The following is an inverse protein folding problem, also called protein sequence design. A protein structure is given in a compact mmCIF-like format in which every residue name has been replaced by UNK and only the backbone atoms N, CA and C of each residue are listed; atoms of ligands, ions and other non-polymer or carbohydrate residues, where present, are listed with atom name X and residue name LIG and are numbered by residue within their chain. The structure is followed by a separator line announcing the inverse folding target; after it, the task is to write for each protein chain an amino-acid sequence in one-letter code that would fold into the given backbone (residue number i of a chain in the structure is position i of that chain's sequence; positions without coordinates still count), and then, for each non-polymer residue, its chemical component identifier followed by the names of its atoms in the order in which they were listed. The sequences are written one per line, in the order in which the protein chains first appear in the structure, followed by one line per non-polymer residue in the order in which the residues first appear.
data_IF_373029283899
#
_entry.id   IF_373029283899
#
_cell.length_a   1.000
_cell.length_b   1.000
_cell.length_c   1.000
_cell.angle_alpha   90.00
_cell.angle_beta   90.00
_cell.angle_gamma   90.00
#
_symmetry.space_group_name_H-M   'P 1'
#
loop_
_entity.id
_entity.type
_entity.pdbx_description
1 polymer ?
#
# COMPACT_ATOMS: atom_id res chain seq x y z
N UNK A 1 11.79 32.60 41.87
CA UNK A 1 11.64 31.86 42.88
C UNK A 1 12.07 30.69 42.14
N UNK A 2 13.46 30.15 42.39
CA UNK A 2 14.04 29.00 42.00
C UNK A 2 13.30 27.96 42.63
N UNK A 3 12.42 26.60 41.80
CA UNK A 3 12.07 25.23 42.15
C UNK A 3 13.30 24.37 41.35
N UNK A 4 13.62 23.89 41.86
CA UNK A 4 14.50 22.54 41.66
C UNK A 4 13.92 21.25 42.06
N UNK A 5 14.04 20.45 40.36
CA UNK A 5 13.32 19.14 40.90
C UNK A 5 14.49 18.08 40.98
N UNK A 6 14.69 17.67 42.02
CA UNK A 6 15.50 16.54 42.68
C UNK A 6 15.07 15.28 42.53
N UNK A 7 15.25 14.22 42.20
CA UNK A 7 15.84 12.61 42.00
C UNK A 7 14.22 11.44 41.76
N UNK A 8 14.45 10.80 40.93
CA UNK A 8 15.13 9.87 41.23
C UNK A 8 15.62 8.83 40.18
N UNK A 9 16.25 8.18 39.83
CA UNK A 9 16.34 6.65 38.97
C UNK A 9 16.38 5.40 40.18
N UNK A 10 15.42 4.91 39.39
CA UNK A 10 15.19 3.60 39.75
C UNK A 10 14.88 2.26 38.30
N UNK A 11 16.30 1.88 36.96
CA UNK A 11 15.61 0.76 36.50
C UNK A 11 17.32 0.03 37.31
N UNK A 12 16.81 -1.71 36.78
CA UNK A 12 16.32 -1.94 36.06
C UNK A 12 15.98 -3.95 36.90
N UNK A 13 15.44 -4.52 36.29
CA UNK A 13 15.18 -5.96 36.87
C UNK A 13 14.74 -7.04 35.21
N UNK A 14 15.88 -7.48 34.81
CA UNK A 14 16.21 -8.48 33.73
C UNK A 14 15.28 -9.69 33.63
N UNK A 15 14.28 -9.40 33.03
CA UNK A 15 13.41 -11.33 33.20
C UNK A 15 14.13 -11.93 32.09
N UNK A 16 14.82 -12.95 31.94
CA UNK A 16 15.28 -13.50 30.99
C UNK A 16 14.36 -14.81 31.06
N UNK A 17 13.62 -14.84 29.95
CA UNK A 17 12.48 -15.90 29.51
C UNK A 17 13.28 -16.21 28.11
N UNK A 18 13.91 -17.95 28.90
CA UNK A 18 14.61 -18.57 27.50
C UNK A 18 13.74 -18.99 26.24
N UNK A 19 14.14 -18.76 25.44
CA UNK A 19 12.60 -19.28 24.24
C UNK A 19 13.57 -20.69 23.64
N UNK A 20 13.21 -21.72 23.13
CA UNK A 20 13.52 -22.78 22.52
C UNK A 20 13.01 -22.43 21.23
N UNK A 21 14.28 -23.01 20.02
CA UNK A 21 13.23 -23.20 19.00
C UNK A 21 12.73 -24.29 18.58
N UNK A 22 11.40 -24.22 18.43
CA UNK A 22 10.80 -25.34 17.80
C UNK A 22 10.45 -25.64 16.48
N UNK A 23 11.31 -26.17 15.70
CA UNK A 23 10.88 -26.02 14.48
C UNK A 23 9.37 -26.13 13.93
N UNK A 24 8.38 -25.50 13.02
CA UNK A 24 7.18 -25.18 12.79
C UNK A 24 7.67 -26.11 11.32
N UNK A 25 7.03 -26.97 10.69
CA UNK A 25 6.93 -27.14 9.20
C UNK A 25 5.59 -27.34 8.99
N UNK A 26 5.13 -26.15 7.98
CA UNK A 26 3.87 -26.37 7.87
C UNK A 26 3.63 -26.35 6.18
N UNK A 27 3.01 -27.72 6.04
CA UNK A 27 2.91 -28.29 5.04
C UNK A 27 1.57 -27.82 4.97
N UNK A 28 1.08 -26.63 3.56
CA UNK A 28 0.21 -26.11 3.17
C UNK A 28 -0.57 -27.23 1.71
N UNK A 29 -1.41 -27.45 2.40
CA UNK A 29 -2.74 -28.10 0.95
C UNK A 29 -3.06 -26.99 0.44
N UNK A 30 -3.44 -26.41 -0.57
CA UNK A 30 -3.97 -24.91 -0.96
C UNK A 30 -5.80 -25.50 -1.15
N UNK A 31 -6.82 -25.12 -0.21
CA UNK A 31 -8.43 -25.68 -0.09
C UNK A 31 -9.35 -24.15 -0.94
N UNK A 32 -9.27 -24.68 -2.48
CA UNK A 32 -10.27 -23.86 -3.33
C UNK A 32 -11.51 -23.43 -2.81
N UNK A 33 -11.77 -22.19 -2.79
CA UNK A 33 -13.59 -21.87 -3.05
C UNK A 33 -14.21 -21.73 -1.66
N UNK A 34 -14.72 -20.45 -1.58
CA UNK A 34 -16.04 -19.52 -1.39
C UNK A 34 -15.78 -18.08 -1.17
N UNK A 35 -16.52 -17.50 -1.43
CA UNK A 35 -17.65 -16.52 -1.14
C UNK A 35 -17.29 -15.40 -0.46
N UNK A 36 -17.36 -14.04 -1.34
CA UNK A 36 -17.89 -12.61 -0.54
C UNK A 36 -18.01 -12.14 0.65
N UNK A 37 -18.11 -10.28 0.88
CA UNK A 37 -19.32 -9.58 0.31
C UNK A 37 -18.90 -8.03 0.89
N UNK A 38 -20.25 -7.33 1.01
CA UNK A 38 -20.66 -5.92 1.33
C UNK A 38 -20.20 -5.04 1.97
N UNK A 39 -19.57 -3.40 2.47
CA UNK A 39 -18.73 -3.03 3.45
C UNK A 39 -19.31 -2.22 4.34
N UNK A 40 -20.68 -3.51 5.32
CA UNK A 40 -20.80 -3.12 6.85
C UNK A 40 -20.75 -4.14 7.36
N UNK A 41 -20.80 -5.43 7.34
CA UNK A 41 -20.21 -6.71 8.02
C UNK A 41 -18.76 -6.74 8.18
N UNK A 42 -18.08 -6.22 7.76
CA UNK A 42 -16.39 -5.92 7.45
C UNK A 42 -15.80 -6.14 8.86
N UNK A 43 -16.02 -4.90 9.31
CA UNK A 43 -15.54 -5.24 10.97
C UNK A 43 -15.20 -6.01 11.60
N UNK A 44 -16.72 -6.75 11.54
CA UNK A 44 -17.13 -7.74 12.39
C UNK A 44 -16.37 -9.65 11.69
N UNK A 45 -16.44 -9.55 10.44
CA UNK A 45 -15.47 -10.33 9.87
C UNK A 45 -14.08 -10.29 9.87
N UNK A 46 -13.75 -9.35 9.78
CA UNK A 46 -12.11 -9.33 10.19
C UNK A 46 -11.61 -9.44 11.61
N UNK A 47 -12.74 -8.68 12.17
CA UNK A 47 -12.34 -9.37 14.07
C UNK A 47 -12.37 -10.64 14.26
N UNK A 48 -13.43 -11.46 13.78
CA UNK A 48 -13.38 -13.13 13.54
C UNK A 48 -12.60 -13.47 13.00
N UNK A 49 -12.00 -13.36 11.65
CA UNK A 49 -10.66 -13.70 11.02
C UNK A 49 -9.21 -13.42 11.84
N UNK A 50 -9.56 -12.74 12.70
CA UNK A 50 -8.27 -12.04 13.60
C UNK A 50 -8.38 -12.92 14.95
N UNK A 51 -9.41 -13.03 15.26
CA UNK A 51 -9.34 -13.84 16.51
C UNK A 51 -9.11 -15.12 16.29
N UNK A 52 -9.75 -15.71 14.92
CA UNK A 52 -8.96 -16.79 14.64
C UNK A 52 -7.46 -17.28 14.19
N UNK A 53 -7.22 -16.09 13.73
CA UNK A 53 -5.65 -16.41 13.65
C UNK A 53 -4.90 -16.57 15.06
N UNK A 54 -5.65 -15.44 15.87
CA UNK A 54 -4.93 -15.71 17.42
C UNK A 54 -4.97 -16.77 17.96
N UNK A 55 -6.06 -18.12 18.02
CA UNK A 55 -6.14 -18.84 18.25
C UNK A 55 -5.60 -19.96 17.47
N UNK A 56 -5.06 -19.92 16.21
CA UNK A 56 -4.08 -20.77 15.44
C UNK A 56 -2.57 -20.90 15.99
N UNK A 57 -2.79 -19.13 15.99
CA UNK A 57 -0.93 -18.99 17.01
C UNK A 57 -0.84 -19.20 18.10
N UNK A 58 -1.84 -20.06 19.03
CA UNK A 58 -1.78 -19.97 20.38
C UNK A 58 -1.38 -18.87 21.07
N UNK A 59 -2.23 -17.59 20.67
CA UNK A 59 -1.99 -16.20 21.48
C UNK A 59 -3.36 -16.67 22.53
N UNK A 60 -2.96 -16.47 23.97
CA UNK A 60 -3.52 -16.20 24.99
C UNK A 60 -3.98 -14.97 24.92
N UNK A 61 -5.29 -15.41 26.02
CA UNK A 61 -6.41 -14.14 25.74
C UNK A 61 -6.10 -12.91 26.56
N UNK A 62 -5.03 -12.59 27.63
CA UNK A 62 -4.47 -11.95 27.98
C UNK A 62 -3.47 -10.95 26.68
N UNK A 63 -2.57 -11.74 26.28
CA UNK A 63 -2.08 -11.35 25.00
C UNK A 63 -3.02 -10.52 24.08
N UNK A 64 -3.80 -11.33 23.23
CA UNK A 64 -4.73 -10.84 23.15
C UNK A 64 -5.46 -9.55 22.78
N UNK A 65 -5.65 -8.98 24.37
CA UNK A 65 -6.65 -7.66 25.11
C UNK A 65 -6.04 -6.63 24.43
N UNK A 66 -4.19 -7.10 25.18
CA UNK A 66 -3.59 -5.98 25.02
C UNK A 66 -3.21 -6.05 23.60
N UNK A 67 -3.20 -6.40 22.52
CA UNK A 67 -3.39 -6.31 21.02
C UNK A 67 -4.16 -5.36 20.61
N UNK A 68 -5.46 -6.24 21.17
CA UNK A 68 -6.55 -5.09 20.90
C UNK A 68 -6.73 -3.79 21.09
N UNK A 69 -6.06 -3.90 22.62
CA UNK A 69 -5.97 -2.40 23.30
C UNK A 69 -4.76 -1.29 22.67
N UNK A 70 -3.83 -1.91 22.38
CA UNK A 70 -2.73 -1.43 21.40
C UNK A 70 -3.33 -0.56 20.08
N UNK A 71 -4.12 -1.58 19.01
CA UNK A 71 -4.86 -1.24 17.98
C UNK A 71 -5.53 0.05 18.16
N UNK A 72 -6.16 -0.22 19.19
CA UNK A 72 -7.34 0.85 19.50
C UNK A 72 -6.62 2.17 19.69
N UNK A 73 -5.97 2.34 21.13
CA UNK A 73 -5.00 3.20 21.23
C UNK A 73 -4.51 4.16 19.66
N UNK A 74 -4.05 2.99 18.89
CA UNK A 74 -3.05 3.48 17.84
C UNK A 74 -4.23 4.57 16.81
N UNK A 75 -5.41 3.65 16.57
CA UNK A 75 -6.02 4.48 15.88
C UNK A 75 -6.83 5.72 16.34
N UNK A 76 -6.59 5.88 17.65
CA UNK A 76 -7.74 6.82 18.56
C UNK A 76 -6.42 8.47 18.42
N UNK A 77 -5.12 7.86 18.31
CA UNK A 77 -4.18 8.61 18.38
C UNK A 77 -3.45 8.69 16.37
N UNK A 78 -3.90 8.22 15.85
CA UNK A 78 -4.30 8.50 13.90
C UNK A 78 -5.40 9.53 13.87
N UNK A 79 -6.54 9.26 14.79
CA UNK A 79 -7.72 10.10 14.04
C UNK A 79 -7.29 11.55 15.00
N UNK A 80 -7.03 11.39 15.96
CA UNK A 80 -6.47 12.88 16.55
C UNK A 80 -5.61 13.70 15.50
N UNK A 81 -4.02 12.40 15.44
CA UNK A 81 -3.29 13.41 14.79
C UNK A 81 -3.86 13.78 13.01
N UNK A 82 -5.25 12.85 12.91
CA UNK A 82 -5.24 14.02 11.43
C UNK A 82 -6.52 15.32 11.61
N UNK A 83 -7.00 14.71 12.76
CA UNK A 83 -7.71 15.96 12.82
C UNK A 83 -7.28 17.41 13.10
N UNK A 84 -5.86 16.82 14.43
CA UNK A 84 -4.75 18.29 14.48
C UNK A 84 -4.10 18.86 13.30
N UNK A 85 -4.14 17.71 12.08
CA UNK A 85 -3.71 18.26 11.01
C UNK A 85 -4.69 18.89 10.02
N UNK A 86 -5.92 18.39 10.15
CA UNK A 86 -6.63 19.39 9.31
C UNK A 86 -7.30 20.97 10.15
N UNK A 87 -6.77 21.07 11.58
CA UNK A 87 -7.21 22.36 11.99
C UNK A 87 -6.23 23.35 11.84
N UNK A 88 -4.66 22.48 11.64
CA UNK A 88 -3.58 23.35 11.60
C UNK A 88 -3.74 23.93 10.20
N UNK A 89 -3.91 22.82 8.70
CA UNK A 89 -4.17 23.37 8.12
C UNK A 89 -5.20 24.57 7.23
N UNK A 90 -6.62 24.40 8.20
CA UNK A 90 -7.46 25.82 8.24
C UNK A 90 -7.10 27.01 9.18
N UNK A 91 -6.02 26.42 10.19
CA UNK A 91 -5.27 28.40 10.59
C UNK A 91 -4.54 28.85 9.73
N UNK A 92 -4.14 27.59 8.81
CA UNK A 92 -2.84 28.65 7.84
C UNK A 92 -3.37 28.87 6.29
N UNK A 93 -4.53 27.85 5.53
CA UNK A 93 -5.17 28.15 4.51
C UNK A 93 -6.69 28.63 5.12
N UNK A 94 -6.89 29.47 3.81
CA UNK A 94 -8.58 30.08 3.90
C UNK A 94 -9.02 28.82 2.74
N UNK A 95 -10.30 28.84 2.82
CA UNK A 95 -11.44 28.16 2.25
C UNK A 95 -11.03 27.58 0.46
N UNK A 96 -10.82 29.31 0.36
CA UNK A 96 -9.95 29.68 -1.35
C UNK A 96 -9.12 28.79 -1.39
N UNK A 97 -8.18 29.19 -1.22
CA UNK A 97 -6.51 28.62 -0.89
C UNK A 97 -7.20 27.12 -0.96
N UNK A 98 -7.79 26.47 -0.05
CA UNK A 98 -7.72 24.87 0.16
C UNK A 98 -8.60 23.99 -1.36
N UNK A 99 -9.47 25.44 -1.47
CA UNK A 99 -10.16 24.79 -3.13
C UNK A 99 -9.37 24.59 -3.67
N UNK A 100 -8.74 25.64 -3.97
CA UNK A 100 -7.58 25.56 -5.72
C UNK A 100 -6.62 24.39 -5.18
N UNK A 101 -5.91 24.27 -3.65
CA UNK A 101 -5.27 23.06 -3.62
C UNK A 101 -5.79 21.65 -4.35
N UNK A 102 -7.05 21.58 -3.60
CA UNK A 102 -7.89 20.60 -3.94
C UNK A 102 -8.25 20.23 -5.01
N UNK A 103 -8.33 21.18 -6.08
CA UNK A 103 -8.70 21.23 -7.54
C UNK A 103 -7.12 20.85 -8.04
N UNK A 104 -5.42 21.59 -7.91
CA UNK A 104 -4.71 21.43 -8.25
C UNK A 104 -3.75 19.75 -7.87
N UNK A 105 -4.19 19.08 -6.90
CA UNK A 105 -4.41 17.57 -6.44
C UNK A 105 -5.11 16.81 -7.27
N UNK A 106 -6.26 17.18 -7.86
CA UNK A 106 -7.58 16.48 -8.28
C UNK A 106 -6.50 16.16 -9.85
N UNK A 107 -6.33 17.40 -10.26
CA UNK A 107 -5.35 17.54 -11.58
C UNK A 107 -4.30 16.77 -11.89
N UNK A 108 -3.88 16.78 -11.39
CA UNK A 108 -2.34 16.02 -10.82
C UNK A 108 -2.55 14.65 -10.89
N UNK A 109 -3.38 14.63 -10.22
CA UNK A 109 -4.27 12.80 -10.09
C UNK A 109 -4.49 12.29 -11.27
N UNK A 110 -5.15 13.16 -12.43
CA UNK A 110 -5.65 12.93 -13.68
C UNK A 110 -4.92 13.12 -14.49
N UNK A 111 -3.67 14.21 -14.58
CA UNK A 111 -2.62 13.64 -15.49
C UNK A 111 -1.94 12.30 -15.09
N UNK A 112 -1.16 12.17 -14.00
CA UNK A 112 -0.66 11.33 -13.53
C UNK A 112 -1.61 9.92 -14.31
N UNK A 113 -3.15 10.00 -14.21
CA UNK A 113 -3.64 9.02 -14.27
C UNK A 113 -3.77 8.62 -16.00
N UNK A 114 -3.62 9.90 -17.05
CA UNK A 114 -3.12 9.85 -17.93
C UNK A 114 -2.30 9.71 -18.99
N UNK A 115 -1.72 9.98 -17.99
CA UNK A 115 0.09 9.36 -18.01
C UNK A 115 0.55 7.89 -18.22
N UNK A 116 0.32 7.27 -17.02
CA UNK A 116 -0.16 5.79 -16.87
C UNK A 116 -0.60 4.79 -17.63
N UNK A 117 -1.97 5.67 -18.25
CA UNK A 117 -2.83 5.07 -19.16
C UNK A 117 -1.98 4.48 -21.05
N UNK A 118 -1.35 6.37 -20.97
CA UNK A 118 -0.63 6.17 -22.60
C UNK A 118 0.51 5.08 -22.54
N UNK A 119 1.44 5.02 -20.75
CA UNK A 119 2.80 4.35 -21.24
C UNK A 119 2.27 2.90 -20.68
N UNK A 120 1.03 2.37 -20.31
CA UNK A 120 0.28 1.27 -20.70
C UNK A 120 -0.10 0.95 -22.09
N UNK A 121 -0.35 1.92 -22.56
CA UNK A 121 -1.00 1.51 -23.90
C UNK A 121 0.57 1.34 -24.86
N UNK A 122 1.47 2.51 -24.98
CA UNK A 122 2.66 2.40 -25.62
C UNK A 122 3.67 0.73 -25.24
N UNK A 123 3.58 -0.02 -23.53
CA UNK A 123 3.98 -0.92 -23.63
C UNK A 123 2.74 -2.10 -24.51
N UNK A 124 1.66 -1.92 -24.82
CA UNK A 124 0.89 -3.13 -24.96
C UNK A 124 1.33 -2.98 -26.82
N UNK A 125 1.04 -1.83 -26.96
CA UNK A 125 1.73 -1.54 -28.84
C UNK A 125 3.05 -2.27 -29.01
N UNK A 126 4.09 -2.08 -28.06
CA UNK A 126 5.46 -2.75 -28.37
C UNK A 126 5.20 -4.39 -28.01
N UNK A 127 4.52 -4.65 -26.78
CA UNK A 127 4.08 -6.21 -26.96
C UNK A 127 3.87 -6.63 -28.09
N UNK A 128 2.66 -6.27 -28.46
CA UNK A 128 2.12 -6.46 -30.09
C UNK A 128 2.82 -6.96 -31.16
N UNK A 129 3.47 -5.58 -31.53
CA UNK A 129 4.56 -5.48 -32.42
C UNK A 129 5.50 -6.80 -32.13
N UNK A 130 6.35 -7.07 -31.02
CA UNK A 130 7.01 -8.06 -30.77
C UNK A 130 6.30 -9.96 -31.00
N UNK A 131 4.78 -9.86 -31.29
CA UNK A 131 4.30 -10.93 -31.37
C UNK A 131 3.87 -11.49 -32.90
N UNK A 132 4.18 -10.08 -34.18
CA UNK A 132 4.43 -10.41 -35.12
C UNK A 132 3.09 -11.11 -35.92
N UNK A 133 1.93 -10.99 -34.77
CA UNK A 133 0.75 -10.54 -35.60
C UNK A 133 0.05 -10.85 -36.96
N UNK A 134 -0.87 -11.29 -37.59
CA UNK A 134 -1.51 -10.36 -38.72
C UNK A 134 -2.23 -9.57 -38.87
N UNK A 135 -2.55 -8.64 -39.67
CA UNK A 135 -2.98 -7.12 -39.38
C UNK A 135 -4.64 -7.08 -39.21
N UNK A 136 -5.12 -8.64 -39.62
CA UNK A 136 -6.14 -8.55 -38.89
C UNK A 136 -6.37 -8.97 -37.48
N UNK A 137 -5.74 -9.52 -36.83
CA UNK A 137 -5.76 -10.30 -35.73
C UNK A 137 -5.47 -8.51 -34.43
N UNK A 138 -4.46 -7.42 -35.37
CA UNK A 138 -4.02 -6.55 -34.77
C UNK A 138 -5.25 -5.92 -34.71
N UNK A 139 -5.86 -5.29 -35.62
CA UNK A 139 -7.05 -5.25 -35.63
C UNK A 139 -8.49 -5.67 -35.06
N UNK A 140 -8.44 -6.71 -34.70
CA UNK A 140 -9.59 -7.24 -33.91
C UNK A 140 -9.50 -7.10 -32.58
N UNK A 141 -8.14 -6.94 -31.92
CA UNK A 141 -7.37 -6.88 -30.80
C UNK A 141 -7.51 -5.28 -30.20
N UNK A 142 -7.32 -4.35 -31.31
CA UNK A 142 -7.54 -3.29 -30.88
C UNK A 142 -8.69 -2.53 -30.83
N UNK A 143 -9.64 -3.73 -31.54
CA UNK A 143 -11.79 -2.95 -31.81
C UNK A 143 -12.05 -4.26 -30.19
N UNK A 144 -11.29 -4.97 -29.57
CA UNK A 144 -10.99 -5.45 -27.83
C UNK A 144 -10.95 -4.74 -27.49
N UNK A 145 -9.75 -4.04 -27.14
CA UNK A 145 -9.30 -3.00 -26.23
C UNK A 145 -10.60 -2.00 -26.18
N UNK A 146 -10.56 -1.05 -27.68
CA UNK A 146 -12.12 -0.44 -27.24
C UNK A 146 -13.00 -0.72 -26.91
N UNK A 147 -13.07 -1.88 -26.85
CA UNK A 147 -14.53 -1.81 -26.67
C UNK A 147 -14.87 -2.49 -24.86
N UNK A 148 -13.33 -2.89 -24.47
CA UNK A 148 -12.98 -2.67 -22.96
C UNK A 148 -13.29 -1.99 -22.36
N UNK A 149 -12.87 -0.21 -22.87
CA UNK A 149 -13.08 0.67 -22.18
C UNK A 149 -14.33 1.66 -22.31
N UNK A 150 -14.89 1.13 -23.69
CA UNK A 150 -16.38 1.51 -23.44
C UNK A 150 -16.96 0.74 -23.06
N UNK A 151 -17.21 -0.19 -22.32
CA UNK A 151 -17.88 -1.49 -21.89
C UNK A 151 -17.95 -0.42 -19.54
N UNK A 152 -16.22 -0.45 -19.51
CA UNK A 152 -15.66 0.42 -18.28
C UNK A 152 -16.48 1.61 -18.55
N UNK A 153 -16.81 2.29 -18.92
CA UNK A 153 -17.09 3.56 -19.04
C UNK A 153 -18.54 3.27 -18.67
N UNK A 154 -19.18 2.24 -19.80
CA UNK A 154 -21.18 2.45 -19.24
C UNK A 154 -21.13 1.64 -18.10
N UNK A 155 -20.45 0.74 -17.55
CA UNK A 155 -20.01 -0.31 -16.00
C UNK A 155 -20.06 1.20 -15.01
N UNK A 156 -19.58 2.03 -15.06
CA UNK A 156 -19.18 3.54 -14.49
C UNK A 156 -20.01 4.14 -14.23
N UNK A 157 -21.25 4.58 -15.17
CA UNK A 157 -22.32 5.60 -15.48
C UNK A 157 -23.63 4.30 -14.92
N UNK A 158 -23.51 3.24 -15.10
CA UNK A 158 -24.22 2.59 -14.60
C UNK A 158 -24.92 2.40 -13.04
N UNK A 159 -26.31 2.74 -12.85
CA UNK A 159 -26.58 3.03 -11.21
C UNK A 159 -27.10 1.05 -11.20
N UNK A 160 -26.54 0.47 -10.03
CA UNK A 160 -26.57 -0.64 -9.19
C UNK A 160 -27.69 -0.46 -8.14
N UNK A 161 -28.02 -1.82 -7.45
CA UNK A 161 -28.90 -2.18 -6.72
C UNK A 161 -28.13 -2.44 -5.46
N UNK A 162 -27.09 -3.14 -5.61
CA UNK A 162 -26.03 -3.31 -4.81
C UNK A 162 -24.66 -3.32 -5.56
N UNK A 163 -24.09 -3.13 -3.77
CA UNK A 163 -22.68 -3.08 -4.36
C UNK A 163 -22.09 -4.71 -5.06
N UNK A 164 -22.93 -5.64 -4.56
CA UNK A 164 -22.56 -6.85 -4.94
C UNK A 164 -23.05 -7.21 -6.51
N UNK A 165 -23.95 -6.55 -6.74
CA UNK A 165 -24.39 -6.82 -7.80
C UNK A 165 -23.89 -6.16 -9.44
N UNK A 166 -22.59 -5.04 -9.36
CA UNK A 166 -21.90 -4.43 -9.23
C UNK A 166 -21.21 -4.60 -9.75
N UNK A 167 -20.37 -6.05 -8.31
CA UNK A 167 -19.21 -6.64 -8.47
C UNK A 167 -19.77 -7.71 -9.50
N UNK A 168 -20.58 -7.77 -9.68
CA UNK A 168 -20.46 -9.21 -10.10
C UNK A 168 -21.00 -8.45 -11.60
N UNK A 169 -21.54 -7.64 -12.15
CA UNK A 169 -21.58 -7.30 -13.58
C UNK A 169 -19.85 -6.72 -13.67
N UNK A 170 -19.05 -6.58 -13.11
CA UNK A 170 -17.03 -6.00 -13.32
C UNK A 170 -16.60 -7.72 -12.98
N UNK A 171 -17.28 -8.70 -12.99
CA UNK A 171 -16.84 -9.99 -12.83
C UNK A 171 -16.93 -10.30 -14.45
N UNK A 172 -18.34 -10.66 -14.69
CA UNK A 172 -18.68 -10.81 -15.87
C UNK A 172 -18.05 -10.55 -17.45
N UNK A 173 -18.27 -8.77 -16.88
CA UNK A 173 -17.58 -8.18 -17.70
C UNK A 173 -15.95 -8.33 -18.17
N UNK A 174 -15.21 -8.83 -16.99
CA UNK A 174 -13.28 -9.30 -17.11
C UNK A 174 -13.63 -10.53 -17.78
N UNK A 175 -14.55 -11.42 -17.46
CA UNK A 175 -14.66 -12.70 -18.44
C UNK A 175 -14.77 -12.87 -19.87
N UNK A 176 -15.90 -12.13 -19.94
CA UNK A 176 -15.95 -11.75 -21.78
C UNK A 176 -15.10 -11.08 -21.85
N UNK A 177 -14.55 -10.08 -21.76
CA UNK A 177 -13.06 -9.53 -22.16
C UNK A 177 -12.05 -10.62 -22.30
N UNK A 178 -11.93 -11.42 -21.31
CA UNK A 178 -10.60 -12.43 -21.51
C UNK A 178 -11.11 -13.65 -22.37
N UNK A 179 -12.56 -14.01 -22.58
CA UNK A 179 -13.00 -14.75 -23.59
C UNK A 179 -12.98 -14.36 -24.78
N UNK A 180 -12.97 -12.84 -25.06
CA UNK A 180 -13.09 -12.49 -26.52
C UNK A 180 -11.42 -12.64 -27.41
N UNK A 181 -10.62 -12.09 -26.09
CA UNK A 181 -8.93 -11.72 -26.01
C UNK A 181 -8.29 -12.91 -26.77
N UNK A 182 -8.88 -14.64 -26.09
CA UNK A 182 -8.64 -15.71 -26.28
C UNK A 182 -9.13 -16.26 -27.60
N UNK A 183 -9.83 -15.34 -28.25
CA UNK A 183 -10.37 -15.87 -29.83
C UNK A 183 -9.44 -15.22 -30.56
N UNK A 184 -8.42 -14.04 -30.01
CA UNK A 184 -7.69 -13.86 -31.31
C UNK A 184 -6.02 -13.95 -30.75
N UNK A 185 -5.66 -14.22 -29.40
CA UNK A 185 -4.45 -14.33 -28.79
C UNK A 185 -4.54 -15.88 -27.96
N UNK A 186 -3.33 -16.46 -28.38
CA UNK A 186 -2.91 -17.76 -27.29
C UNK A 186 -2.75 -17.41 -26.05
N UNK A 187 -2.93 -18.70 -25.44
CA UNK A 187 -2.64 -18.54 -23.79
C UNK A 187 -1.62 -18.07 -23.32
N UNK A 188 -0.13 -18.62 -24.27
CA UNK A 188 1.32 -17.44 -23.89
C UNK A 188 1.17 -16.43 -24.16
N UNK A 189 0.13 -15.52 -25.06
CA UNK A 189 0.55 -14.21 -25.51
C UNK A 189 -0.63 -13.36 -24.31
N UNK A 190 -1.45 -14.12 -24.17
CA UNK A 190 -2.57 -13.83 -23.00
C UNK A 190 -1.79 -13.92 -21.72
N UNK A 191 -0.90 -15.01 -21.07
CA UNK A 191 -0.55 -14.53 -20.06
C UNK A 191 0.77 -13.23 -20.26
N UNK A 192 1.63 -12.88 -21.18
CA UNK A 192 2.68 -12.31 -21.65
C UNK A 192 2.26 -10.93 -21.42
N UNK A 193 0.68 -10.81 -21.77
CA UNK A 193 -0.01 -9.33 -21.54
C UNK A 193 -0.08 -9.12 -20.54
N UNK A 194 -0.98 -10.11 -19.61
CA UNK A 194 -1.04 -10.37 -18.11
C UNK A 194 0.03 -9.17 -17.33
N UNK A 195 0.93 -10.32 -17.50
CA UNK A 195 2.12 -9.69 -16.61
C UNK A 195 2.84 -8.63 -17.03
N UNK A 196 2.70 -8.15 -18.46
CA UNK A 196 2.96 -6.75 -18.79
C UNK A 196 1.97 -5.62 -18.15
N UNK A 197 0.67 -6.45 -17.83
CA UNK A 197 -0.42 -5.24 -17.63
C UNK A 197 -0.26 -5.44 -15.76
N UNK A 198 -0.11 -6.44 -15.47
CA UNK A 198 -0.50 -6.57 -13.60
C UNK A 198 1.13 -4.93 -13.40
N UNK A 199 -0.25 -4.67 -12.44
CA UNK A 199 0.38 -3.34 -12.03
C UNK A 199 2.07 -4.27 -10.97
N UNK A 200 3.22 -3.12 -11.52
CA UNK A 200 4.22 -3.47 -10.89
C UNK A 200 3.88 -3.36 -8.96
N UNK A 201 3.73 -4.79 -8.43
CA UNK A 201 3.65 -4.90 -7.49
C UNK A 201 4.85 -4.47 -7.01
N UNK A 202 5.31 -3.41 -6.45
CA UNK A 202 6.70 -2.72 -5.95
C UNK A 202 7.11 -3.87 -5.13
N UNK A 203 7.68 -4.45 -5.19
CA UNK A 203 8.71 -5.24 -3.79
C UNK A 203 8.46 -4.50 -2.79
N UNK A 204 7.37 -4.11 -1.94
CA UNK A 204 6.98 -3.62 -1.02
C UNK A 204 6.83 -4.22 0.01
N UNK A 205 8.58 -5.27 0.13
CA UNK A 205 8.67 -6.13 1.30
C UNK A 205 10.35 -6.01 1.68
N UNK A 206 10.89 -4.57 1.64
CA UNK A 206 11.81 -4.74 2.53
C UNK A 206 11.99 -4.65 4.10
N UNK A 207 12.15 -6.08 5.00
CA UNK A 207 11.65 -6.19 6.44
C UNK A 207 12.98 -5.30 7.06
N UNK A 208 12.97 -4.03 6.84
CA UNK A 208 14.18 -3.35 7.51
C UNK A 208 13.83 -2.03 7.17
N UNK A 209 13.37 -0.73 8.26
CA UNK A 209 13.47 0.15 9.04
C UNK A 209 15.14 0.75 9.19
N UNK A 210 15.77 1.33 8.36
CA UNK A 210 16.86 1.98 8.80
C UNK A 210 17.35 3.40 8.02
N UNK A 211 16.75 4.28 8.62
CA UNK A 211 18.10 5.55 8.36
C UNK A 211 17.18 6.92 8.09
N UNK A 212 16.03 7.57 8.90
CA UNK A 212 16.45 8.74 9.21
C UNK A 212 18.23 9.56 9.72
N UNK A 213 18.84 9.55 8.69
CA UNK A 213 19.99 10.58 9.04
C UNK A 213 19.52 11.83 8.81
N UNK A 214 19.67 11.95 9.98
CA UNK A 214 20.14 13.62 10.49
C UNK A 214 21.05 13.73 10.09
N UNK A 215 21.85 15.08 9.31
CA UNK A 215 22.89 15.63 9.21
C UNK A 215 23.63 16.66 10.05
N UNK A 216 23.43 16.59 11.36
CA UNK A 216 23.95 17.29 12.60
C UNK A 216 24.19 16.47 13.69
N UNK A 217 25.16 15.77 13.58
CA UNK A 217 25.93 15.13 14.76
C UNK A 217 27.44 14.81 14.23
N UNK A 218 28.58 15.41 13.97
CA UNK A 218 29.74 15.11 13.63
C UNK A 218 30.39 16.51 14.80
N UNK A 219 30.48 16.25 15.53
CA UNK A 219 31.63 16.98 16.39
C UNK A 219 32.79 16.36 16.90
N UNK A 220 33.46 17.04 16.92
CA UNK A 220 34.96 16.43 17.18
C UNK A 220 35.89 16.05 16.94
N UNK A 221 36.95 16.36 16.23
CA UNK A 221 38.62 16.45 16.53
C UNK A 221 38.56 17.75 16.68
N UNK A 222 39.54 18.34 17.27
CA UNK A 222 40.26 17.82 18.16
C UNK A 222 41.57 18.88 17.59
N UNK A 223 42.03 20.01 17.99
CA UNK A 223 42.66 20.63 17.72
C UNK A 223 43.35 21.11 19.32
N UNK A 224 44.22 20.16 20.12
CA UNK A 224 44.44 20.55 21.53
C UNK A 224 46.13 20.82 21.03
N UNK A 225 46.83 22.36 21.45
CA UNK A 225 48.18 22.73 21.78
C UNK A 225 48.90 21.83 22.31
N UNK A 226 50.20 21.82 21.61
CA UNK A 226 51.62 22.19 22.58
C UNK A 226 52.35 22.49 21.18
N UNK A 227 53.34 23.26 21.14
CA UNK A 227 54.03 24.43 21.98
C UNK A 227 55.22 24.56 21.93
N UNK A 228 55.97 25.42 21.42
CA UNK A 228 57.21 26.03 21.95
C UNK A 228 57.81 27.72 21.31
N UNK A 229 58.34 27.99 22.03
CA UNK A 229 58.47 29.50 21.54
C UNK A 229 59.67 29.84 21.04
N UNK A 230 60.24 30.98 20.88
CA UNK A 230 61.31 31.72 19.87
C UNK A 230 62.22 31.81 20.67
N UNK A 231 63.75 31.67 20.39
CA UNK A 231 64.85 32.36 20.62
C UNK A 231 65.58 32.79 19.67
N UNK A 232 65.86 34.12 19.56
CA UNK A 232 67.50 34.97 18.42
C UNK A 232 68.42 34.17 17.96
N UNK A 233 68.74 34.81 16.69
CA UNK A 233 69.62 35.68 16.83
C UNK A 233 69.59 37.13 16.00
#
# INVERSE_FOLDING_TARGET
MTRAFTRTLLAPALLAAAIAPLALSAGAAPQEGAHHRDHAPHHQQHEQRRQALYERAGIDDATREALEAARREHREALEELRESHHQRMDEILDDEQREALSEARRDLQEEHRAERREVMQQRLNELVDSWEISDADREALREAREAIYADMQALREQAFDSRQARREAMHALREEHQAALAEILSDDQLKEMREALAPHRGHGMSPRGHHGRNPHDMDHHGHGERGEAPHHH
#
